data_IF_578418941056
#
_entry.id   IF_578418941056
#
_cell.length_a   1.000
_cell.length_b   1.000
_cell.length_c   1.000
_cell.angle_alpha   90.00
_cell.angle_beta   90.00
_cell.angle_gamma   90.00
#
_symmetry.space_group_name_H-M   'P 1'
#
loop_
_entity.id
_entity.type
_entity.pdbx_description
1 polymer ?
#
# COMPACT_ATOMS: atom_id res chain seq x y z
N UNK A 1 -13.33 -14.27 -27.25
CA UNK A 1 -14.17 -12.97 -26.60
C UNK A 1 -13.12 -11.87 -27.23
N UNK A 2 -13.56 -11.15 -27.94
CA UNK A 2 -12.64 -9.68 -28.20
C UNK A 2 -12.88 -8.61 -27.07
N UNK A 3 -12.46 -7.98 -26.09
CA UNK A 3 -12.90 -6.91 -25.50
C UNK A 3 -12.54 -5.68 -26.10
N UNK A 4 -13.86 -5.01 -26.13
CA UNK A 4 -13.68 -3.38 -27.12
C UNK A 4 -13.46 -2.66 -25.56
N UNK A 5 -11.89 -2.28 -25.57
CA UNK A 5 -11.29 -1.38 -24.51
C UNK A 5 -11.40 -0.29 -24.74
N UNK A 6 -12.15 0.47 -25.76
CA UNK A 6 -13.02 1.61 -25.43
C UNK A 6 -13.86 2.18 -24.56
N UNK A 7 -15.12 1.20 -24.73
CA UNK A 7 -16.09 0.88 -24.09
C UNK A 7 -15.93 0.74 -22.33
N UNK A 8 -14.49 -0.08 -22.68
CA UNK A 8 -14.01 -0.23 -21.09
C UNK A 8 -13.83 0.78 -20.41
N UNK A 9 -12.60 1.82 -21.09
CA UNK A 9 -12.79 2.52 -20.94
C UNK A 9 -13.43 3.93 -20.91
N UNK A 10 -14.56 3.86 -21.43
CA UNK A 10 -15.75 5.57 -21.51
C UNK A 10 -16.13 4.89 -20.06
N UNK A 11 -16.52 3.90 -19.53
CA UNK A 11 -17.20 3.44 -18.38
C UNK A 11 -16.48 3.18 -17.10
N UNK A 12 -14.99 3.36 -17.08
CA UNK A 12 -14.44 3.72 -15.97
C UNK A 12 -14.36 5.67 -15.73
N UNK A 13 -14.26 5.85 -16.69
CA UNK A 13 -14.57 7.37 -17.16
C UNK A 13 -15.96 7.80 -16.63
N UNK A 14 -16.64 7.34 -16.80
CA UNK A 14 -18.01 7.43 -16.46
C UNK A 14 -18.41 7.00 -14.98
N UNK A 15 -17.88 6.05 -14.30
CA UNK A 15 -18.21 5.99 -13.13
C UNK A 15 -17.26 6.90 -11.95
N UNK A 16 -16.25 7.84 -12.18
CA UNK A 16 -15.70 8.68 -11.42
C UNK A 16 -15.15 8.02 -9.97
N UNK A 17 -14.69 6.65 -10.04
CA UNK A 17 -13.93 6.53 -8.85
C UNK A 17 -12.82 7.26 -9.10
N UNK A 18 -12.33 8.37 -8.01
CA UNK A 18 -11.33 8.79 -7.78
C UNK A 18 -9.88 8.23 -7.84
N UNK A 19 -9.80 6.82 -7.05
CA UNK A 19 -8.35 6.35 -7.37
C UNK A 19 -8.23 5.44 -8.98
N UNK A 20 -9.19 4.68 -9.03
CA UNK A 20 -9.17 4.27 -10.41
C UNK A 20 -9.13 5.34 -11.88
N UNK A 21 -9.87 6.95 -11.11
CA UNK A 21 -9.90 7.58 -12.34
C UNK A 21 -7.95 7.92 -12.61
N UNK A 22 -7.51 8.87 -11.41
CA UNK A 22 -6.05 8.93 -11.31
C UNK A 22 -5.02 8.16 -12.01
N UNK A 23 -5.47 6.31 -12.00
CA UNK A 23 -4.37 6.07 -12.43
C UNK A 23 -4.78 5.48 -14.05
N UNK A 24 -6.04 5.12 -14.34
CA UNK A 24 -6.77 5.55 -15.63
C UNK A 24 -6.01 6.27 -16.56
N UNK A 25 -6.14 7.81 -15.74
CA UNK A 25 -5.93 9.21 -16.78
C UNK A 25 -4.22 9.41 -16.73
N UNK A 26 -3.34 8.53 -15.37
CA UNK A 26 -2.21 8.46 -15.44
C UNK A 26 -1.21 7.73 -16.47
N UNK A 27 -1.76 6.35 -16.23
CA UNK A 27 -0.74 5.63 -17.36
C UNK A 27 -1.70 4.54 -18.40
N UNK A 28 -3.18 5.09 -18.25
CA UNK A 28 -3.88 4.80 -19.80
C UNK A 28 -3.76 5.56 -20.85
N UNK A 29 -4.28 6.77 -20.02
CA UNK A 29 -4.34 8.10 -21.40
C UNK A 29 -3.71 9.06 -21.33
N UNK A 30 -2.43 8.85 -20.62
CA UNK A 30 -1.17 9.74 -20.45
C UNK A 30 -1.26 11.04 -20.59
N UNK A 31 -2.61 11.44 -19.58
CA UNK A 31 -2.84 13.25 -19.69
C UNK A 31 -2.30 13.65 -18.61
N UNK A 32 -2.82 14.98 -18.19
CA UNK A 32 -2.31 15.79 -16.52
C UNK A 32 -3.06 14.80 -15.66
N UNK A 33 -2.82 14.72 -14.38
CA UNK A 33 -3.34 14.45 -13.19
C UNK A 33 -3.39 15.30 -11.98
N UNK A 34 -3.00 16.20 -12.51
CA UNK A 34 -2.41 17.39 -11.21
C UNK A 34 -3.71 17.53 -10.43
N UNK A 35 -5.51 17.21 -10.80
CA UNK A 35 -6.15 17.72 -9.65
C UNK A 35 -6.96 16.57 -9.34
N UNK A 36 -6.74 15.30 -10.48
CA UNK A 36 -6.92 14.35 -9.43
C UNK A 36 -6.17 13.50 -8.12
N UNK A 37 -4.97 13.91 -8.38
CA UNK A 37 -3.69 13.72 -7.59
C UNK A 37 -3.92 14.83 -6.30
N UNK A 38 -4.27 15.93 -5.97
CA UNK A 38 -4.68 16.30 -5.28
C UNK A 38 -5.74 16.12 -4.47
N UNK A 39 -7.01 15.91 -4.92
CA UNK A 39 -7.91 15.34 -4.62
C UNK A 39 -7.39 14.01 -3.95
N UNK A 40 -6.90 13.04 -4.73
CA UNK A 40 -6.41 12.09 -3.61
C UNK A 40 -5.56 11.95 -2.74
N UNK A 41 -5.05 13.58 -2.25
CA UNK A 41 -4.35 13.47 -0.73
C UNK A 41 -5.33 14.01 0.04
N UNK A 42 -6.51 14.64 -0.45
CA UNK A 42 -7.71 14.58 0.52
C UNK A 42 -8.91 13.68 0.79
N UNK A 43 -8.61 12.23 -0.03
CA UNK A 43 -9.38 10.76 0.20
C UNK A 43 -9.16 10.50 1.58
N UNK A 44 -10.71 10.53 1.84
CA UNK A 44 -10.79 9.94 3.08
C UNK A 44 -10.18 8.30 3.54
N UNK A 45 -10.18 7.42 2.92
CA UNK A 45 -9.72 6.25 2.83
C UNK A 45 -8.07 6.19 3.15
N UNK A 46 -7.12 7.19 2.20
CA UNK A 46 -5.95 7.52 2.55
C UNK A 46 -5.85 8.08 3.73
N UNK A 47 -6.23 8.90 4.45
CA UNK A 47 -6.11 9.82 5.30
C UNK A 47 -6.58 9.43 6.94
N UNK A 48 -7.23 7.92 6.34
CA UNK A 48 -7.45 7.48 7.73
C UNK A 48 -6.12 6.55 7.84
N UNK A 49 -6.74 5.41 7.02
CA UNK A 49 -5.28 4.81 7.06
C UNK A 49 -3.43 5.68 7.43
N UNK A 50 -3.35 6.72 6.99
CA UNK A 50 -1.53 7.54 7.46
C UNK A 50 -2.11 7.86 8.46
N UNK A 51 -3.21 8.47 9.51
CA UNK A 51 -3.07 8.46 10.81
C UNK A 51 -3.62 7.52 11.75
N UNK A 52 -3.53 6.41 11.19
CA UNK A 52 -3.58 5.12 12.18
C UNK A 52 -1.92 4.45 12.33
N UNK A 53 -0.79 4.74 11.27
CA UNK A 53 0.31 4.62 11.42
C UNK A 53 0.90 4.34 13.21
N UNK A 54 1.57 3.64 13.26
CA UNK A 54 2.39 3.96 14.67
C UNK A 54 3.43 4.55 15.02
N UNK A 55 3.83 4.99 16.04
CA UNK A 55 5.46 5.13 16.15
C UNK A 55 6.91 4.68 15.35
N UNK A 56 6.80 3.44 15.38
CA UNK A 56 7.38 2.28 14.76
C UNK A 56 7.76 2.43 13.44
N UNK A 57 6.25 3.57 12.48
CA UNK A 57 6.24 3.32 11.23
C UNK A 57 5.21 2.48 10.65
N UNK A 58 4.91 1.30 10.94
CA UNK A 58 4.20 -0.02 10.86
C UNK A 58 2.31 0.31 10.96
N UNK A 59 1.46 -0.59 10.30
CA UNK A 59 0.11 -0.68 11.11
C UNK A 59 0.02 -1.80 11.91
N UNK A 60 -0.57 -1.70 13.02
CA UNK A 60 -1.39 -2.89 13.51
C UNK A 60 -2.90 -2.62 13.98
N UNK A 61 -3.67 -3.55 14.33
CA UNK A 61 -4.93 -3.73 14.58
C UNK A 61 -4.51 -3.44 16.41
N UNK A 62 -5.52 -2.03 16.78
CA UNK A 62 -5.24 -2.00 18.30
C UNK A 62 -5.62 -3.52 19.16
N UNK A 63 -6.60 -3.87 18.69
CA UNK A 63 -6.81 -5.47 19.44
C UNK A 63 -5.74 -6.92 19.04
N UNK A 64 -4.37 -6.09 18.44
CA UNK A 64 -3.86 -7.45 17.72
C UNK A 64 -2.26 -6.95 18.82
N UNK A 65 -2.45 -5.61 19.36
CA UNK A 65 -1.31 -5.32 19.72
C UNK A 65 -1.03 -5.80 21.49
N UNK A 66 0.23 -5.99 21.70
CA UNK A 66 0.43 -7.08 22.84
C UNK A 66 0.16 -8.01 22.33
N UNK A 67 0.26 -8.79 21.45
CA UNK A 67 -0.13 -10.26 21.46
C UNK A 67 1.36 -10.63 21.55
N UNK A 68 1.10 -11.68 22.71
CA UNK A 68 2.29 -12.18 23.18
C UNK A 68 3.25 -13.15 21.51
N UNK A 69 2.32 -13.60 20.92
CA UNK A 69 3.53 -14.37 19.88
C UNK A 69 3.08 -14.02 18.36
N UNK A 70 2.13 -13.40 18.20
CA UNK A 70 1.73 -12.78 16.61
C UNK A 70 2.06 -11.05 16.56
N UNK A 71 1.67 -10.24 17.49
CA UNK A 71 2.27 -9.01 17.39
C UNK A 71 3.11 -8.56 16.20
N UNK A 72 4.60 -9.16 15.81
CA UNK A 72 4.94 -8.80 14.69
C UNK A 72 4.51 -9.49 13.33
N UNK A 73 3.67 -10.09 13.08
CA UNK A 73 3.24 -10.80 12.35
C UNK A 73 2.19 -10.05 12.43
N UNK A 74 1.00 -9.66 12.80
CA UNK A 74 0.20 -8.72 12.72
C UNK A 74 0.55 -7.11 12.24
N UNK A 75 1.96 -6.91 12.89
CA UNK A 75 2.48 -5.17 12.38
C UNK A 75 2.83 -5.93 10.77
N UNK A 76 3.60 -6.69 10.37
CA UNK A 76 4.15 -6.49 9.14
C UNK A 76 2.82 -7.06 8.05
N UNK A 77 2.09 -7.90 8.02
CA UNK A 77 1.14 -8.29 7.46
C UNK A 77 -0.10 -7.45 7.40
N UNK A 78 0.01 -6.47 8.24
CA UNK A 78 -1.31 -4.96 7.96
C UNK A 78 -0.42 -3.94 7.17
N UNK A 79 1.00 -3.73 7.62
CA UNK A 79 1.47 -2.72 6.97
C UNK A 79 1.69 -2.83 5.42
N UNK A 80 2.20 -4.32 4.98
CA UNK A 80 1.92 -4.72 3.16
C UNK A 80 0.55 -4.03 3.01
N UNK A 81 -0.46 -4.80 3.52
CA UNK A 81 -1.83 -4.62 3.27
C UNK A 81 -2.11 -2.97 3.30
N UNK A 82 -1.48 -2.07 4.25
CA UNK A 82 -2.03 -0.72 4.18
C UNK A 82 -1.15 -0.21 3.00
N UNK A 83 0.11 -0.39 2.72
CA UNK A 83 1.17 0.09 1.71
C UNK A 83 0.20 -0.39 0.05
N UNK A 84 0.01 -1.54 0.26
CA UNK A 84 -0.95 -1.47 -1.39
C UNK A 84 -1.90 -1.03 -1.85
N UNK A 85 -2.62 -0.36 -0.43
CA UNK A 85 -4.00 0.57 -0.22
C UNK A 85 -3.55 1.67 -0.35
N UNK A 86 -2.42 2.59 0.10
CA UNK A 86 -2.03 3.50 -0.14
C UNK A 86 -1.63 3.75 -1.53
N UNK A 87 -0.68 2.71 -1.92
CA UNK A 87 -0.88 3.01 -3.36
C UNK A 87 -1.81 3.31 -4.52
N UNK A 88 -2.37 2.41 -4.50
CA UNK A 88 -3.53 2.79 -5.02
C UNK A 88 -4.41 3.72 -5.00
N UNK A 89 -4.02 4.70 -3.80
CA UNK A 89 -4.39 5.99 -3.81
C UNK A 89 -3.35 6.96 -3.92
N UNK A 90 -2.53 6.80 -4.64
CA UNK A 90 -1.61 7.59 -5.00
C UNK A 90 -0.54 8.02 -4.57
N UNK A 91 -0.18 7.11 -3.20
CA UNK A 91 0.99 7.72 -2.74
C UNK A 91 2.23 7.09 -3.29
N UNK A 92 3.02 7.64 -3.19
CA UNK A 92 4.40 6.81 -3.53
C UNK A 92 5.77 7.42 -2.44
N UNK A 93 6.91 6.62 -2.61
CA UNK A 93 8.01 6.98 -1.95
C UNK A 93 8.45 8.29 -1.59
N UNK A 94 7.73 9.51 -2.03
CA UNK A 94 7.91 10.75 -1.83
C UNK A 94 6.95 11.51 -0.45
N UNK A 95 5.83 10.24 -0.29
CA UNK A 95 5.19 10.50 1.25
C UNK A 95 6.36 10.48 2.24
N UNK A 96 6.33 10.91 3.37
CA UNK A 96 6.83 10.65 4.67
C UNK A 96 6.35 9.58 5.16
N UNK A 97 5.15 9.24 5.49
CA UNK A 97 4.45 8.14 5.83
C UNK A 97 4.81 6.77 5.05
N UNK A 98 5.23 6.47 3.95
CA UNK A 98 5.61 5.47 3.08
C UNK A 98 7.06 5.23 3.60
N UNK A 99 7.88 6.18 3.01
CA UNK A 99 9.81 5.70 3.95
C UNK A 99 9.32 5.54 5.40
N UNK A 100 8.91 5.92 6.33
CA UNK A 100 8.46 5.30 7.76
C UNK A 100 7.94 3.82 8.07
N UNK A 101 7.07 3.31 6.93
CA UNK A 101 6.58 1.82 6.54
C UNK A 101 7.66 1.18 5.95
N UNK A 102 8.23 1.60 5.28
CA UNK A 102 9.66 0.95 4.24
C UNK A 102 10.74 0.99 5.14
N UNK A 103 10.88 1.40 6.16
CA UNK A 103 12.21 1.78 7.66
C UNK A 103 11.86 0.74 8.35
N UNK A 104 10.12 0.81 8.46
CA UNK A 104 9.93 -0.14 9.16
C UNK A 104 9.99 -1.67 8.51
N UNK A 105 9.60 -2.28 7.33
CA UNK A 105 9.82 -3.41 6.74
C UNK A 105 11.25 -3.53 6.83
N UNK A 106 12.28 -2.74 6.02
CA UNK A 106 13.96 -2.89 6.21
C UNK A 106 14.02 -3.49 7.80
N UNK A 107 13.66 -2.92 9.03
CA UNK A 107 13.19 -3.71 10.60
C UNK A 107 13.40 -5.20 10.15
N UNK A 108 12.95 -6.21 9.39
CA UNK A 108 12.51 -7.14 9.62
C UNK A 108 13.66 -7.57 8.71
N UNK A 109 14.71 -7.73 7.80
CA UNK A 109 15.17 -7.84 6.88
C UNK A 109 15.99 -8.39 7.62
N UNK A 110 17.04 -9.63 7.68
CA UNK A 110 17.95 -10.82 7.96
C UNK A 110 19.38 -10.25 7.17
N UNK A 111 20.60 -10.78 8.16
CA UNK A 111 21.77 -10.66 7.58
C UNK A 111 21.93 -11.59 6.31
N UNK A 112 21.26 -12.51 5.84
CA UNK A 112 21.01 -13.04 4.86
C UNK A 112 20.30 -12.40 3.89
N UNK A 113 19.39 -11.18 4.16
CA UNK A 113 18.94 -10.47 3.04
C UNK A 113 17.53 -10.54 3.27
N UNK A 114 16.94 -11.70 3.39
CA UNK A 114 15.45 -12.08 3.46
C UNK A 114 14.74 -11.62 4.56
N UNK A 115 13.33 -11.50 3.93
CA UNK A 115 12.31 -10.49 5.13
C UNK A 115 11.64 -11.59 5.59
N UNK A 116 11.63 -11.43 7.14
CA UNK A 116 10.90 -12.60 8.45
C UNK A 116 10.08 -11.80 9.32
N UNK A 117 8.73 -12.41 10.05
CA UNK A 117 8.40 -11.80 10.77
C UNK A 117 6.49 -12.08 10.01
N UNK A 118 6.44 -12.59 9.18
CA UNK A 118 5.21 -12.64 8.74
C UNK A 118 4.96 -14.17 8.56
N UNK A 119 5.37 -14.91 9.14
CA UNK A 119 5.48 -16.79 10.14
C UNK A 119 5.57 -16.76 11.06
N UNK A 120 5.98 -16.24 12.00
CA UNK A 120 6.93 -16.02 13.05
C UNK A 120 7.90 -15.72 12.72
N UNK A 121 9.34 -16.30 12.71
CA UNK A 121 10.83 -16.19 12.39
C UNK A 121 11.38 -16.92 11.35
N UNK A 122 9.99 -17.75 10.76
CA UNK A 122 10.18 -18.88 9.07
C UNK A 122 10.44 -18.19 7.90
N UNK A 123 11.80 -18.08 7.47
CA UNK A 123 11.07 -17.61 5.85
C UNK A 123 10.14 -18.04 5.09
N UNK A 124 9.09 -17.00 4.62
CA UNK A 124 8.47 -16.93 3.66
C UNK A 124 8.56 -16.30 2.24
N UNK A 125 8.43 -17.12 1.31
CA UNK A 125 8.81 -16.79 0.02
C UNK A 125 7.75 -16.13 -0.61
N UNK A 126 6.41 -16.02 -0.30
CA UNK A 126 5.48 -14.84 -0.88
C UNK A 126 5.10 -13.67 0.09
N UNK A 127 5.57 -13.38 1.38
CA UNK A 127 5.51 -12.26 1.92
C UNK A 127 7.14 -11.65 1.95
N UNK A 128 8.00 -12.44 1.43
CA UNK A 128 9.69 -12.00 1.27
C UNK A 128 9.19 -11.01 -0.57
N UNK A 129 8.70 -11.60 -1.55
CA UNK A 129 8.24 -11.18 -2.59
C UNK A 129 7.31 -10.01 -2.60
N UNK A 130 6.30 -10.26 -1.92
CA UNK A 130 5.66 -9.39 -1.54
C UNK A 130 6.15 -7.98 -0.72
N UNK A 131 6.76 -7.65 0.01
CA UNK A 131 7.80 -7.16 0.56
C UNK A 131 8.36 -6.55 -0.61
N UNK A 132 9.51 -7.17 -1.40
CA UNK A 132 10.10 -6.60 -2.53
C UNK A 132 8.68 -5.65 -3.59
N UNK A 133 7.89 -6.15 -3.52
CA UNK A 133 7.01 -5.48 -4.40
C UNK A 133 6.28 -4.11 -3.83
N UNK A 134 6.34 -4.06 -2.70
CA UNK A 134 6.10 -2.64 -1.87
C UNK A 134 7.03 -1.58 -1.84
N UNK A 135 8.51 -1.95 -1.88
CA UNK A 135 9.79 -1.01 -1.43
C UNK A 135 10.25 -0.68 -3.10
#
# INVERSE_FOLDING_TARGET
MQVNTNKAIEFLLARGNLPILYWLKKDILEVPVDREHKNLQKFAARIRIIKSQRSNGGWCRRKNEGDPRWEKTYYIVETLRNLLKLHKYGCSYEDEEIKRAVKFLFSTQTKSGDFRGAYLNEYAPTYHALTLEVL
#
